data_IF_200475022977
#
_entry.id   IF_200475022977
#
_cell.length_a   1.000
_cell.length_b   1.000
_cell.length_c   1.000
_cell.angle_alpha   90.00
_cell.angle_beta   90.00
_cell.angle_gamma   90.00
#
_symmetry.space_group_name_H-M   'P 1'
#
loop_
_entity.id
_entity.type
_entity.pdbx_description
1 polymer ?
#
# COMPACT_ATOMS: atom_id res chain seq x y z
N UNK A 1 -6.38 -10.77 -0.16
CA UNK A 1 -5.14 -11.13 -0.87
C UNK A 1 -4.58 -13.13 -0.47
N UNK A 2 -4.02 -13.64 -0.97
CA UNK A 2 -2.96 -14.50 -0.50
C UNK A 2 -1.87 -14.11 0.27
N UNK A 3 -1.39 -14.30 1.21
CA UNK A 3 0.31 -13.81 1.71
C UNK A 3 1.47 -13.55 0.39
N UNK A 4 1.59 -15.35 -0.24
CA UNK A 4 1.93 -14.85 -1.06
C UNK A 4 1.97 -13.73 -2.19
N UNK A 5 0.94 -13.35 -2.72
CA UNK A 5 0.69 -12.75 -3.56
C UNK A 5 0.73 -11.39 -3.09
N UNK A 6 0.86 -11.10 -2.09
CA UNK A 6 1.41 -9.65 -1.25
C UNK A 6 3.24 -9.65 -0.77
N UNK A 7 3.57 -10.79 -1.04
CA UNK A 7 5.35 -10.83 -1.13
C UNK A 7 5.65 -10.42 -2.20
N UNK A 8 4.53 -10.98 -3.62
CA UNK A 8 5.36 -10.66 -5.03
C UNK A 8 4.62 -9.15 -5.38
N UNK A 9 4.02 -8.66 -5.11
CA UNK A 9 3.38 -6.91 -5.09
C UNK A 9 4.84 -6.50 -4.34
N UNK A 10 4.90 -6.56 -3.03
CA UNK A 10 5.77 -6.05 -2.71
C UNK A 10 7.39 -5.95 -2.98
N UNK A 11 7.86 -7.42 -3.79
CA UNK A 11 9.19 -7.49 -3.86
C UNK A 11 9.30 -6.86 -5.57
N UNK A 12 7.70 -6.81 -6.32
CA UNK A 12 7.98 -5.91 -7.52
C UNK A 12 8.03 -4.21 -7.32
N UNK A 13 7.34 -3.93 -6.01
CA UNK A 13 7.24 -2.58 -5.90
C UNK A 13 8.84 -2.12 -5.55
N UNK A 14 9.73 -2.95 -4.41
CA UNK A 14 10.60 -2.49 -4.04
C UNK A 14 11.95 -2.95 -5.04
N UNK A 15 11.70 -3.42 -5.93
CA UNK A 15 11.93 -3.37 -7.65
C UNK A 15 12.17 -1.93 -8.31
N UNK A 16 10.62 -1.69 -8.56
CA UNK A 16 10.57 -0.66 -9.59
C UNK A 16 9.97 1.09 -9.11
N UNK A 17 10.28 1.19 -7.95
CA UNK A 17 10.07 2.55 -6.61
C UNK A 17 11.20 2.63 -6.68
N UNK A 18 11.16 4.44 -7.11
CA UNK A 18 12.34 5.16 -7.17
C UNK A 18 12.13 6.34 -5.79
N UNK A 19 12.88 6.02 -4.45
CA UNK A 19 12.13 6.69 -3.53
C UNK A 19 14.22 7.28 -2.99
N UNK A 20 14.00 8.54 -2.20
CA UNK A 20 14.91 9.35 -1.80
C UNK A 20 15.26 8.31 -0.34
N UNK A 21 14.69 7.52 0.56
CA UNK A 21 15.15 7.52 1.53
C UNK A 21 15.39 5.34 1.54
N UNK A 22 16.36 4.93 2.36
CA UNK A 22 16.23 3.59 2.36
C UNK A 22 15.07 3.24 2.98
N UNK A 23 14.76 1.88 2.13
CA UNK A 23 13.82 0.91 2.35
C UNK A 23 14.64 -0.23 3.15
N UNK A 24 13.61 -1.17 4.01
CA UNK A 24 14.54 -2.79 4.57
C UNK A 24 13.96 -3.23 3.76
N UNK A 25 13.95 -4.26 2.48
CA UNK A 25 13.58 -4.87 1.91
C UNK A 25 12.88 -5.96 3.23
N UNK A 26 13.63 -6.66 4.04
CA UNK A 26 13.13 -7.60 4.77
C UNK A 26 12.05 -7.27 5.96
N UNK A 27 11.96 -5.65 5.89
CA UNK A 27 11.09 -5.43 6.82
C UNK A 27 10.28 -4.87 6.19
N UNK A 28 10.07 -4.37 4.75
CA UNK A 28 8.77 -3.72 4.14
C UNK A 28 7.82 -5.34 3.52
N UNK A 29 8.59 -6.28 3.34
CA UNK A 29 7.92 -7.16 2.66
C UNK A 29 7.06 -7.87 4.29
N UNK A 30 8.05 -8.28 5.27
CA UNK A 30 7.05 -8.35 7.02
C UNK A 30 6.09 -7.38 7.17
N UNK A 31 6.30 -6.41 6.84
CA UNK A 31 5.25 -5.45 7.14
C UNK A 31 3.84 -5.89 6.04
N UNK A 32 3.81 -6.14 4.81
CA UNK A 32 2.96 -6.41 3.99
C UNK A 32 2.37 -8.06 4.00
N UNK A 33 2.78 -8.74 5.46
CA UNK A 33 2.52 -9.82 5.66
C UNK A 33 1.99 -10.19 7.31
N UNK A 34 2.17 -8.64 7.53
CA UNK A 34 2.15 -8.51 9.41
C UNK A 34 0.62 -8.76 9.39
N UNK A 35 -0.35 -8.15 8.29
CA UNK A 35 -1.55 -7.80 8.84
C UNK A 35 -2.50 -8.96 9.07
N UNK A 36 -2.39 -10.12 8.69
CA UNK A 36 -2.71 -11.03 8.80
C UNK A 36 -2.53 -11.87 9.92
N UNK A 37 -1.35 -11.82 10.26
CA UNK A 37 -0.51 -13.06 11.61
C UNK A 37 -0.93 -12.35 12.41
N UNK A 38 -1.32 -10.99 12.36
CA UNK A 38 -0.65 -10.29 13.96
C UNK A 38 -2.33 -9.83 14.48
N UNK A 39 -2.97 -10.05 15.94
CA UNK A 39 -3.96 -9.79 16.34
C UNK A 39 -4.62 -8.35 16.05
N UNK A 40 -3.36 -7.68 16.61
CA UNK A 40 -3.77 -5.98 16.15
C UNK A 40 -4.05 -5.44 15.40
N UNK A 41 -4.20 -6.29 13.97
CA UNK A 41 -4.63 -6.23 12.95
C UNK A 41 -5.65 -7.26 12.65
N UNK A 42 -5.70 -7.83 12.90
CA UNK A 42 -6.65 -9.44 12.98
C UNK A 42 -8.55 -8.69 13.39
N UNK A 43 -7.90 -7.90 14.48
CA UNK A 43 -9.39 -7.65 14.84
C UNK A 43 -10.13 -6.12 14.19
N UNK A 44 -9.05 -5.69 12.80
CA UNK A 44 -9.46 -4.08 12.20
C UNK A 44 -9.83 -5.27 10.41
N UNK A 45 -11.02 -5.36 9.73
CA UNK A 45 -11.89 -5.71 9.00
C UNK A 45 -10.83 -4.96 7.91
N UNK A 46 -10.06 -5.83 7.12
CA UNK A 46 -9.41 -5.57 5.82
C UNK A 46 -10.18 -4.94 4.59
N UNK A 47 -11.10 -4.42 4.95
CA UNK A 47 -12.06 -3.59 4.14
C UNK A 47 -11.95 -2.04 4.35
N UNK A 48 -12.44 -1.51 3.00
CA UNK A 48 -12.08 0.26 2.45
C UNK A 48 -12.99 0.82 3.97
N UNK A 49 -14.08 0.23 4.05
CA UNK A 49 -15.32 1.59 4.90
C UNK A 49 -14.15 1.55 6.24
N UNK A 50 -13.82 -0.21 6.87
CA UNK A 50 -13.78 -0.08 8.05
C UNK A 50 -12.14 -0.09 8.16
N UNK A 51 -11.00 0.08 7.43
CA UNK A 51 -10.15 0.66 7.69
C UNK A 51 -9.16 1.79 6.88
N UNK A 52 -9.93 2.61 6.08
CA UNK A 52 -10.11 3.69 5.03
C UNK A 52 -9.02 4.98 5.59
N UNK A 53 -10.03 4.92 7.00
CA UNK A 53 -9.17 6.35 7.92
C UNK A 53 -7.71 6.22 8.69
N UNK A 54 -7.83 4.66 8.83
CA UNK A 54 -6.50 4.14 9.51
C UNK A 54 -5.15 4.21 8.66
N UNK A 55 -5.76 3.90 7.31
CA UNK A 55 -4.53 3.88 6.35
C UNK A 55 -4.27 5.45 5.79
N UNK A 56 -5.03 5.93 5.14
CA UNK A 56 -5.29 7.18 5.42
C UNK A 56 -3.85 8.81 6.54
N UNK A 57 -4.61 7.47 7.60
CA UNK A 57 -3.71 8.56 8.49
C UNK A 57 -2.32 7.29 8.33
N UNK A 58 -2.38 7.26 8.58
CA UNK A 58 -0.79 5.99 8.80
C UNK A 58 -0.14 6.72 7.20
N UNK A 59 -0.34 7.22 6.10
CA UNK A 59 0.07 7.55 5.13
C UNK A 59 0.31 9.43 5.31
N UNK A 60 -0.53 9.88 6.57
CA UNK A 60 -0.16 11.24 6.77
C UNK A 60 0.90 11.47 7.65
N UNK A 61 0.75 10.54 8.29
CA UNK A 61 2.03 10.69 9.32
C UNK A 61 2.89 10.08 8.85
N UNK A 62 3.51 9.29 7.58
CA UNK A 62 4.68 8.75 7.33
C UNK A 62 5.23 9.97 6.16
N UNK A 63 3.99 10.66 5.51
CA UNK A 63 4.55 11.53 4.56
C UNK A 63 4.89 13.31 5.13
N UNK A 64 4.56 13.67 6.47
CA UNK A 64 5.05 14.10 7.53
C UNK A 64 6.30 14.24 7.90
N UNK A 65 6.81 12.99 7.62
CA UNK A 65 8.48 13.25 8.05
C UNK A 65 9.13 14.21 6.85
N UNK A 66 10.62 13.90 7.86
CA UNK A 66 11.79 14.59 6.95
C UNK A 66 12.93 12.92 6.79
N UNK A 67 13.96 13.22 6.41
CA UNK A 67 15.19 13.10 6.06
C UNK A 67 15.94 12.88 7.99
N UNK A 68 16.21 13.90 8.61
CA UNK A 68 16.18 13.72 9.72
C UNK A 68 15.91 13.24 10.71
N UNK A 69 14.12 12.24 10.61
CA UNK A 69 13.72 12.06 11.40
C UNK A 69 13.85 10.41 11.68
N UNK A 70 14.61 9.84 10.64
CA UNK A 70 15.20 8.64 10.25
C UNK A 70 16.37 8.47 11.25
N UNK A 71 17.24 9.60 11.90
CA UNK A 71 17.99 9.67 12.75
C UNK A 71 17.63 9.96 13.83
N UNK A 72 16.60 10.16 14.42
CA UNK A 72 16.36 10.78 15.70
C UNK A 72 14.91 9.76 16.33
N UNK A 73 14.37 9.59 15.74
CA UNK A 73 12.99 8.98 16.01
C UNK A 73 12.26 8.11 15.26
N UNK A 74 12.60 7.75 13.73
CA UNK A 74 11.89 6.44 13.60
C UNK A 74 12.76 5.47 12.82
N UNK A 75 13.27 4.12 13.32
CA UNK A 75 14.47 3.65 12.35
C UNK A 75 13.47 3.16 11.14
N UNK A 76 14.17 2.93 10.07
CA UNK A 76 14.16 2.71 8.30
C UNK A 76 13.42 1.27 8.61
N UNK A 77 13.95 0.55 9.81
CA UNK A 77 13.53 -0.88 9.65
C UNK A 77 11.93 -0.65 10.06
N UNK A 78 11.15 0.42 11.38
CA UNK A 78 10.04 0.56 11.94
C UNK A 78 9.10 1.38 10.34
N UNK A 79 10.14 2.24 9.78
CA UNK A 79 9.14 2.37 8.47
C UNK A 79 9.00 2.10 7.54
N UNK A 80 10.09 0.90 7.20
CA UNK A 80 9.81 -0.13 6.10
C UNK A 80 8.51 -0.89 6.35
N UNK A 81 8.32 -1.11 8.11
CA UNK A 81 7.07 -2.40 8.17
C UNK A 81 5.66 -1.16 8.10
N UNK A 82 5.70 -0.22 8.32
CA UNK A 82 4.27 0.66 8.41
C UNK A 82 4.13 1.32 6.74
N UNK A 83 5.22 1.18 5.82
CA UNK A 83 4.71 1.30 4.78
C UNK A 83 4.62 0.03 4.11
N UNK A 84 5.22 -1.28 4.36
CA UNK A 84 4.30 -2.87 4.09
C UNK A 84 3.29 -2.90 4.36
N UNK A 85 2.59 -2.00 5.65
CA UNK A 85 1.23 -2.63 6.04
C UNK A 85 0.41 -1.64 5.40
N UNK A 86 0.68 -0.16 4.67
CA UNK A 86 -0.22 0.79 4.16
C UNK A 86 -0.23 -0.17 2.63
N UNK A 87 0.37 -1.20 2.06
CA UNK A 87 0.68 -1.34 0.68
C UNK A 87 -0.51 -2.68 1.15
N UNK A 88 -0.17 -3.44 2.34
CA UNK A 88 -1.21 -4.87 2.36
C UNK A 88 -2.68 -4.64 2.62
N UNK A 89 -3.34 -3.47 2.88
CA UNK A 89 -4.23 -3.13 3.00
C UNK A 89 -5.20 -1.91 1.74
N UNK A 90 -3.80 -1.57 1.32
CA UNK A 90 -4.40 -1.08 -0.01
C UNK A 90 -4.53 -2.60 -1.61
N UNK A 91 -3.46 -2.79 -1.40
CA UNK A 91 -3.85 -4.28 -2.39
C UNK A 91 -5.26 -4.93 -1.92
N UNK A 92 -5.41 -5.12 -0.32
CA UNK A 92 -7.07 -5.91 -0.22
C UNK A 92 -8.14 -4.73 -0.47
N UNK A 93 -7.89 -3.91 -0.25
CA UNK A 93 -9.13 -2.93 -1.23
C UNK A 93 -9.31 -2.85 -2.31
N UNK A 94 -8.47 -3.68 -3.18
CA UNK A 94 -8.21 -3.75 -4.87
C UNK A 94 -8.33 -5.32 -4.63
N UNK A 95 -8.92 -5.71 -4.20
CA UNK A 95 -9.06 -7.90 -4.63
C UNK A 95 -10.46 -7.58 -4.01
N UNK A 96 -11.00 -8.27 -5.28
CA UNK A 96 -12.82 -8.61 -5.39
C UNK A 96 -13.12 -9.43 -4.15
N UNK A 97 -12.48 -10.75 -3.36
CA UNK A 97 -12.97 -10.94 -2.51
C UNK A 97 -13.48 -10.04 -1.18
N UNK A 98 -12.56 -9.11 -1.14
CA UNK A 98 -12.39 -8.07 -0.25
C UNK A 98 -12.88 -6.87 -0.39
N UNK A 99 -12.65 -6.31 -1.47
CA UNK A 99 -14.12 -5.41 -2.07
C UNK A 99 -15.71 -5.71 -2.14
N UNK A 100 -15.90 -7.07 -2.60
CA UNK A 100 -17.38 -7.13 -1.87
C UNK A 100 -17.66 -8.25 -1.05
N UNK A 101 -16.75 -8.57 -0.27
CA UNK A 101 -17.19 -8.37 1.28
C UNK A 101 -17.35 -10.27 1.28
N UNK A 102 -16.69 -10.89 0.91
CA UNK A 102 -17.34 -12.24 0.44
C UNK A 102 -17.05 -12.91 2.20
N UNK A 103 -16.73 -12.76 3.23
CA UNK A 103 -16.20 -13.74 4.42
C UNK A 103 -17.59 -13.83 5.38
N UNK A 104 -18.43 -13.58 4.38
CA UNK A 104 -20.12 -14.25 5.06
C UNK A 104 -19.89 -15.58 5.28
N UNK A 105 -20.53 -16.53 5.87
CA UNK A 105 -20.61 -18.10 6.03
C UNK A 105 -20.54 -18.67 5.09
N UNK A 106 -21.19 -18.34 3.80
CA UNK A 106 -21.71 -18.96 2.44
C UNK A 106 -20.66 -18.66 1.30
N UNK A 107 -20.13 -17.75 1.56
CA UNK A 107 -18.77 -17.36 0.31
C UNK A 107 -17.46 -17.49 0.14
N UNK A 108 -16.81 -17.77 2.13
CA UNK A 108 -15.64 -18.16 2.24
C UNK A 108 -14.74 -19.40 1.56
N UNK A 109 -15.27 -19.95 0.86
CA UNK A 109 -14.79 -21.18 -0.08
C UNK A 109 -14.45 -20.54 -1.76
N UNK A 110 -15.55 -19.53 -1.85
CA UNK A 110 -15.54 -19.10 -3.22
C UNK A 110 -13.88 -17.72 -2.75
N UNK A 111 -14.22 -17.07 -2.11
CA UNK A 111 -12.77 -15.69 -1.20
C UNK A 111 -11.83 -17.24 -1.76
N UNK A 112 -11.48 -18.18 -0.90
CA UNK A 112 -10.06 -18.90 -0.70
C UNK A 112 -10.01 -19.23 -2.20
N UNK A 113 -11.32 -19.78 -2.77
CA UNK A 113 -10.67 -20.52 -4.36
C UNK A 113 -10.47 -19.19 -5.49
N UNK A 114 -10.86 -18.09 -5.50
CA UNK A 114 -10.20 -17.05 -6.20
C UNK A 114 -8.92 -16.45 -5.98
N UNK A 115 -9.05 -16.38 -4.21
CA UNK A 115 -7.43 -15.50 -4.22
C UNK A 115 -6.27 -16.68 -4.40
N UNK A 116 -6.16 -18.06 -4.50
CA UNK A 116 -5.61 -19.25 -5.36
C UNK A 116 -5.05 -18.91 -6.25
N UNK A 117 -6.54 -18.54 -7.07
CA UNK A 117 -6.43 -18.48 -8.71
C UNK A 117 -5.49 -17.41 -9.30
N UNK A 118 -5.92 -16.25 -8.38
CA UNK A 118 -5.38 -14.66 -8.15
C UNK A 118 -3.92 -14.90 -8.11
N UNK A 119 -3.46 -15.90 -7.15
CA UNK A 119 -2.12 -15.99 -6.88
C UNK A 119 -1.14 -16.73 -7.81
N UNK A 120 -2.05 -17.57 -8.44
CA UNK A 120 -1.71 -18.67 -9.65
C UNK A 120 -1.39 -17.15 -11.09
N UNK A 121 -1.88 -16.70 -11.36
CA UNK A 121 -2.07 -15.43 -11.93
C UNK A 121 -1.00 -14.53 -11.91
N UNK A 122 -0.64 -14.38 -10.80
CA UNK A 122 0.28 -13.32 -10.25
C UNK A 122 2.04 -13.56 -10.53
N UNK A 123 2.12 -14.60 -10.90
CA UNK A 123 3.16 -15.69 -10.64
C UNK A 123 3.69 -14.96 -12.80
N UNK A 124 2.51 -14.76 -12.97
CA UNK A 124 3.18 -14.15 -14.62
C UNK A 124 2.62 -12.88 -14.79
N UNK A 125 2.18 -12.43 -13.57
CA UNK A 125 1.91 -10.73 -13.88
C UNK A 125 3.02 -10.07 -13.88
N UNK A 126 2.94 -9.16 -15.07
CA UNK A 126 3.90 -7.69 -15.13
C UNK A 126 3.67 -6.46 -15.31
N UNK A 127 4.11 -6.15 -14.02
CA UNK A 127 3.46 -4.83 -13.65
C UNK A 127 3.53 -3.81 -14.82
N UNK A 128 2.84 -2.72 -15.20
CA UNK A 128 2.92 -1.28 -15.72
C UNK A 128 3.76 -0.66 -14.84
N UNK A 129 5.23 0.30 -15.88
CA UNK A 129 5.70 0.87 -14.93
C UNK A 129 5.26 2.53 -14.84
N UNK A 130 3.72 2.31 -14.78
CA UNK A 130 2.73 3.72 -14.94
C UNK A 130 2.90 4.10 -13.28
N UNK A 131 2.91 4.99 -13.01
CA UNK A 131 2.53 5.63 -11.55
C UNK A 131 1.90 6.88 -11.72
N UNK A 132 1.04 7.46 -10.48
CA UNK A 132 0.22 9.01 -10.76
C UNK A 132 1.19 9.53 -9.88
N UNK A 133 1.56 10.53 -9.75
CA UNK A 133 1.92 11.61 -9.60
C UNK A 133 1.11 12.50 -8.66
N UNK A 134 1.04 11.67 -7.53
CA UNK A 134 -0.25 12.72 -6.75
C UNK A 134 0.80 13.65 -6.29
N UNK A 135 0.51 15.33 -6.69
CA UNK A 135 0.78 16.39 -6.33
C UNK A 135 -0.15 17.90 -6.28
N UNK A 136 0.18 18.91 -5.60
CA UNK A 136 -0.94 19.82 -5.35
C UNK A 136 -2.01 19.55 -4.37
N UNK A 137 -2.96 19.97 -4.41
CA UNK A 137 -4.46 19.88 -3.65
C UNK A 137 -5.44 18.68 -3.53
N UNK A 138 -4.61 17.38 -4.44
CA UNK A 138 -5.16 16.14 -4.33
C UNK A 138 -5.17 15.52 -3.38
N UNK A 139 -6.41 15.54 -2.40
CA UNK A 139 -6.17 14.45 -1.31
C UNK A 139 -5.82 13.36 -1.44
N UNK A 140 -5.37 12.50 -0.18
CA UNK A 140 -4.85 11.03 -0.47
C UNK A 140 -6.13 10.52 -0.09
N UNK A 141 -7.44 10.78 0.26
CA UNK A 141 -8.41 9.99 0.27
C UNK A 141 -9.32 10.39 -1.39
N UNK A 142 -9.17 11.36 -1.61
CA UNK A 142 -9.65 11.32 -2.79
C UNK A 142 -9.14 10.53 -3.82
N UNK A 143 -7.69 10.53 -4.42
CA UNK A 143 -6.89 9.38 -4.75
C UNK A 143 -7.19 8.22 -4.68
N UNK A 144 -7.17 7.54 -3.38
CA UNK A 144 -7.82 5.99 -3.65
C UNK A 144 -9.20 5.84 -4.12
N UNK A 145 -10.16 6.62 -3.17
CA UNK A 145 -11.33 6.66 -3.97
C UNK A 145 -11.95 6.47 -5.26
N UNK A 146 -11.33 7.38 -5.80
CA UNK A 146 -11.41 7.31 -7.54
C UNK A 146 -10.39 6.04 -8.16
N UNK A 147 -9.61 5.99 -7.46
CA UNK A 147 -8.91 4.70 -8.08
C UNK A 147 -9.86 3.56 -7.93
N UNK A 148 -10.92 3.47 -6.26
CA UNK A 148 -11.10 2.27 -6.10
C UNK A 148 -12.84 2.22 -7.11
N UNK A 149 -13.34 3.78 -7.21
CA UNK A 149 -14.54 3.75 -8.08
C UNK A 149 -14.26 3.24 -9.23
N UNK A 150 -12.90 3.89 -9.88
CA UNK A 150 -12.86 3.11 -11.58
C UNK A 150 -11.93 1.24 -11.26
N UNK A 151 -11.42 1.09 -10.52
CA UNK A 151 -11.56 -0.64 -10.08
C UNK A 151 -12.67 -1.11 -10.20
N UNK A 152 -13.85 -0.98 -9.88
CA UNK A 152 -15.40 -1.10 -9.56
C UNK A 152 -15.66 -1.55 -10.78
N UNK A 153 -15.32 -1.27 -11.92
CA UNK A 153 -15.71 -0.84 -13.54
C UNK A 153 -15.33 -2.07 -14.33
N UNK A 154 -14.43 -2.59 -14.48
CA UNK A 154 -14.19 -3.94 -14.36
C UNK A 154 -13.67 -4.93 -13.18
N UNK A 155 -14.03 -6.16 -13.29
CA UNK A 155 -13.63 -7.65 -12.52
C UNK A 155 -12.70 -8.11 -13.52
N UNK A 156 -11.63 -8.66 -12.58
CA UNK A 156 -10.77 -9.83 -12.76
C UNK A 156 -9.49 -9.86 -12.25
N UNK A 157 -8.51 -10.57 -12.25
CA UNK A 157 -7.49 -10.94 -11.38
C UNK A 157 -6.01 -9.59 -12.51
N UNK A 158 -6.19 -9.16 -13.55
CA UNK A 158 -5.70 -8.14 -14.11
C UNK A 158 -5.68 -6.81 -13.51
N UNK A 159 -7.28 -6.73 -13.10
CA UNK A 159 -7.38 -5.48 -12.50
C UNK A 159 -7.08 -5.67 -11.16
N UNK A 160 -7.27 -6.42 -10.39
CA UNK A 160 -6.50 -6.68 -9.03
C UNK A 160 -5.71 -6.53 -9.43
N UNK A 161 -4.36 -6.66 -9.84
CA UNK A 161 -3.05 -6.69 -9.72
C UNK A 161 -2.70 -5.42 -10.03
N UNK A 162 -3.34 -4.72 -11.05
CA UNK A 162 -2.89 -3.36 -11.80
C UNK A 162 -3.51 -2.54 -10.80
N UNK A 163 -4.56 -2.65 -9.79
CA UNK A 163 -4.71 -1.39 -8.96
C UNK A 163 -3.73 -1.44 -7.81
N UNK A 164 -3.37 -3.10 -7.40
CA UNK A 164 -3.11 -2.98 -5.87
C UNK A 164 -1.96 -2.65 -6.02
N UNK A 165 -1.32 -2.99 -7.54
CA UNK A 165 0.07 -2.19 -7.96
C UNK A 165 -0.02 -0.79 -7.66
N UNK A 166 -0.46 -0.47 -8.28
CA UNK A 166 -0.27 1.03 -8.87
C UNK A 166 -0.85 2.00 -7.94
N UNK A 167 -1.29 1.78 -6.94
CA UNK A 167 -2.10 2.57 -5.74
C UNK A 167 -1.17 2.47 -5.02
N UNK A 168 -0.46 1.73 -4.59
CA UNK A 168 0.88 1.39 -3.51
C UNK A 168 1.58 2.24 -3.70
N UNK A 169 2.85 2.15 -4.98
CA UNK A 169 3.80 2.64 -5.97
C UNK A 169 3.56 3.93 -5.89
N UNK A 170 2.10 4.67 -6.17
CA UNK A 170 1.76 6.06 -5.88
C UNK A 170 1.42 6.68 -4.65
N UNK A 171 1.27 5.36 -3.86
CA UNK A 171 1.55 6.13 -2.27
C UNK A 171 2.56 6.47 -1.91
N UNK A 172 3.41 5.50 -2.14
CA UNK A 172 5.18 5.40 -1.86
C UNK A 172 5.66 6.77 -2.38
N UNK A 173 5.59 6.61 -3.51
CA UNK A 173 5.96 7.56 -4.12
C UNK A 173 6.02 9.27 -4.08
N UNK A 174 4.43 9.18 -3.42
CA UNK A 174 3.76 10.64 -2.96
C UNK A 174 4.05 10.76 -1.28
N UNK A 175 4.63 9.37 -0.64
CA UNK A 175 5.50 9.94 0.87
C UNK A 175 6.72 10.47 0.38
N UNK A 176 7.41 9.66 -0.52
CA UNK A 176 9.02 10.11 -0.68
C UNK A 176 9.19 11.38 -0.80
N UNK A 177 8.22 12.05 -2.59
CA UNK A 177 8.00 13.28 -2.75
C UNK A 177 7.96 14.45 -1.35
N UNK A 178 6.96 14.11 -0.80
CA UNK A 178 6.64 14.71 0.92
C UNK A 178 8.07 15.13 1.46
N UNK A 179 8.72 13.63 1.85
CA UNK A 179 9.57 13.33 2.79
C UNK A 179 10.67 14.57 2.51
N UNK A 180 10.93 14.59 0.87
CA UNK A 180 12.25 14.97 -0.01
C UNK A 180 11.49 16.75 0.31
N UNK A 181 10.39 17.26 0.41
CA UNK A 181 10.02 18.78 0.21
C UNK A 181 9.98 19.20 1.64
N UNK A 182 9.20 18.46 2.38
CA UNK A 182 9.71 18.80 3.57
C UNK A 182 11.23 19.01 4.58
N UNK A 183 12.07 17.91 4.17
CA UNK A 183 13.73 18.20 4.46
C UNK A 183 13.93 19.30 3.75
N UNK A 184 13.92 20.02 2.37
CA UNK A 184 13.67 21.27 1.54
C UNK A 184 13.79 22.12 2.52
N UNK A 185 12.70 22.33 3.64
CA UNK A 185 11.72 23.26 3.91
C UNK A 185 12.60 23.60 4.84
N UNK A 186 12.46 22.62 5.77
CA UNK A 186 13.90 23.03 7.08
C UNK A 186 15.35 23.15 6.60
N UNK A 187 15.32 23.04 5.93
CA UNK A 187 16.87 23.40 5.32
C UNK A 187 16.77 24.83 5.06
N UNK A 188 16.25 25.24 3.97
CA UNK A 188 15.79 26.73 4.12
C UNK A 188 15.00 27.60 4.86
N UNK A 189 14.77 27.10 6.16
CA UNK A 189 14.31 27.77 7.62
C UNK A 189 15.76 27.70 8.44
N UNK A 190 16.50 27.03 8.44
CA UNK A 190 17.66 26.85 9.15
C UNK A 190 19.03 28.17 8.43
N UNK A 191 18.44 28.81 6.88
CA UNK A 191 20.07 29.62 6.67
C UNK A 191 19.11 30.47 6.42
N UNK A 192 17.85 31.02 6.18
CA UNK A 192 17.63 32.55 6.51
C UNK A 192 17.50 32.60 8.34
#
# INVERSE_FOLDING_TARGET
MLMNTHILIAQNILRDVDVDFKISDKNFIYGNIKPDMVSKYKLKKHYLNESFDMIVNMIKKLSSFNMYDFKKKFSVSRFSQELGVICHFICDFFCIPHSERWEFKHSMNKHVKYEKELANFAKTYTPSQDYFKICGNISINVFLEECHKLYKKREGYENDMNYAYFACRSIIKYISDSIVKNTKLIYSEAIA
#
